data_IF_391994709012
#
_entry.id   IF_391994709012
#
_cell.length_a   1.000
_cell.length_b   1.000
_cell.length_c   1.000
_cell.angle_alpha   90.00
_cell.angle_beta   90.00
_cell.angle_gamma   90.00
#
_symmetry.space_group_name_H-M   'P 1'
#
loop_
_entity.id
_entity.type
_entity.pdbx_description
1 polymer ?
#
# COMPACT_ATOMS: atom_id res chain seq x y z
N UNK A 1 12.41 -20.68 1.10
CA UNK A 1 11.87 -19.85 0.74
C UNK A 1 12.35 -20.21 -1.00
N UNK A 2 13.77 -19.35 -1.20
CA UNK A 2 14.33 -19.54 -2.24
C UNK A 2 14.01 -20.74 -3.14
N UNK A 3 14.13 -21.98 -2.98
CA UNK A 3 13.94 -23.41 -3.84
C UNK A 3 12.47 -23.13 -4.11
N UNK A 4 11.68 -22.75 -3.49
CA UNK A 4 10.27 -22.75 -4.10
C UNK A 4 10.07 -21.86 -5.19
N UNK A 5 10.43 -20.65 -4.95
CA UNK A 5 10.51 -19.73 -5.67
C UNK A 5 11.24 -19.77 -7.43
N UNK A 6 12.01 -20.94 -6.78
CA UNK A 6 13.10 -21.59 -8.12
C UNK A 6 11.99 -22.43 -8.63
N UNK A 7 11.47 -23.09 -8.20
CA UNK A 7 10.48 -24.32 -8.93
C UNK A 7 9.75 -23.79 -9.27
N UNK A 8 9.12 -22.63 -8.89
CA UNK A 8 7.48 -21.95 -9.47
C UNK A 8 8.03 -21.47 -10.82
N UNK A 9 9.70 -20.70 -10.50
CA UNK A 9 10.12 -20.33 -12.42
C UNK A 9 9.75 -20.86 -13.19
N UNK A 10 10.30 -22.39 -12.73
CA UNK A 10 10.54 -23.29 -14.03
C UNK A 10 8.95 -23.73 -14.36
N UNK A 11 7.79 -24.04 -13.37
CA UNK A 11 6.67 -24.63 -13.54
C UNK A 11 5.95 -24.32 -14.30
N UNK A 12 5.73 -22.56 -13.99
CA UNK A 12 5.07 -22.20 -14.80
C UNK A 12 5.11 -21.75 -16.30
N UNK A 13 6.48 -21.26 -16.95
CA UNK A 13 6.48 -21.25 -18.24
C UNK A 13 6.16 -22.97 -18.65
N UNK A 14 6.68 -24.15 -17.90
CA UNK A 14 6.10 -25.48 -18.61
C UNK A 14 4.62 -25.42 -18.93
N UNK A 15 4.20 -25.18 -17.98
CA UNK A 15 2.21 -25.15 -17.89
C UNK A 15 1.70 -24.04 -19.37
N UNK A 16 2.42 -22.89 -18.99
CA UNK A 16 2.08 -22.07 -20.13
C UNK A 16 2.14 -22.63 -21.66
N UNK A 17 3.19 -23.27 -22.07
CA UNK A 17 3.53 -23.99 -23.21
C UNK A 17 2.62 -24.71 -23.42
N UNK A 18 2.31 -25.78 -21.95
CA UNK A 18 1.74 -26.94 -22.38
C UNK A 18 -0.05 -26.27 -22.37
N UNK A 19 -0.63 -25.52 -21.95
CA UNK A 19 -1.68 -24.95 -22.57
C UNK A 19 -1.64 -24.33 -23.85
N UNK A 20 -0.57 -23.40 -23.95
CA UNK A 20 -0.69 -23.02 -25.28
C UNK A 20 -0.92 -23.92 -26.88
N UNK A 21 0.01 -25.12 -26.76
CA UNK A 21 0.30 -25.86 -27.23
C UNK A 21 -1.40 -26.46 -27.32
N UNK A 22 -1.96 -26.89 -26.32
CA UNK A 22 -3.42 -27.86 -26.49
C UNK A 22 -4.14 -26.73 -26.80
N UNK A 23 -4.39 -25.59 -26.81
CA UNK A 23 -5.77 -24.16 -27.46
C UNK A 23 -4.73 -24.30 -29.01
N UNK A 24 -3.63 -23.77 -29.31
CA UNK A 24 -3.28 -24.01 -30.70
C UNK A 24 -3.86 -25.44 -31.26
N UNK A 25 -3.45 -26.48 -31.21
CA UNK A 25 -3.86 -27.92 -31.31
C UNK A 25 -5.54 -27.13 -31.90
N UNK A 26 -6.67 -26.67 -31.22
CA UNK A 26 -8.07 -26.73 -30.86
C UNK A 26 -8.31 -25.51 -31.63
N UNK A 27 -7.69 -24.38 -31.74
CA UNK A 27 -8.08 -23.22 -32.38
C UNK A 27 -7.68 -22.85 -33.29
N UNK A 28 -5.90 -23.67 -33.49
CA UNK A 28 -4.86 -22.48 -34.53
C UNK A 28 -3.90 -22.23 -33.69
N UNK A 29 -3.11 -21.99 -34.50
CA UNK A 29 -2.11 -20.89 -34.26
C UNK A 29 -2.15 -19.28 -34.29
N UNK A 30 -3.14 -18.83 -35.20
CA UNK A 30 -2.73 -17.65 -35.57
C UNK A 30 -3.96 -17.13 -34.72
N UNK A 31 -5.11 -17.63 -34.48
CA UNK A 31 -6.11 -17.10 -33.17
C UNK A 31 -5.46 -17.19 -31.79
N UNK A 32 -4.88 -18.00 -31.72
CA UNK A 32 -3.87 -18.10 -30.13
C UNK A 32 -3.18 -17.11 -30.00
N UNK A 33 -2.17 -16.93 -30.80
CA UNK A 33 -1.45 -15.19 -30.89
C UNK A 33 -2.32 -14.04 -31.05
N UNK A 34 -3.49 -13.89 -31.45
CA UNK A 34 -4.22 -13.10 -31.88
C UNK A 34 -4.74 -12.74 -30.11
N UNK A 35 -5.58 -13.75 -29.70
CA UNK A 35 -5.50 -13.68 -28.60
C UNK A 35 -4.79 -13.47 -27.22
N UNK A 36 -3.29 -14.13 -26.92
CA UNK A 36 -2.32 -13.64 -26.74
C UNK A 36 -2.26 -12.13 -26.69
N UNK A 37 -1.59 -11.77 -27.60
CA UNK A 37 -1.90 -10.12 -28.35
C UNK A 37 -2.93 -9.52 -27.63
N UNK A 38 -4.22 -9.95 -27.72
CA UNK A 38 -5.32 -9.19 -27.20
C UNK A 38 -5.30 -8.81 -25.16
N UNK A 39 -4.80 -10.12 -25.12
CA UNK A 39 -5.34 -10.09 -23.57
C UNK A 39 -4.01 -9.17 -22.75
N UNK A 40 -2.57 -9.27 -23.62
CA UNK A 40 -1.78 -8.71 -22.79
C UNK A 40 -1.53 -6.73 -23.43
N UNK A 41 -2.40 -6.71 -24.58
CA UNK A 41 -2.74 -4.81 -24.49
C UNK A 41 -3.98 -4.40 -24.02
N UNK A 42 -4.70 -5.66 -23.53
CA UNK A 42 -5.82 -5.08 -22.73
C UNK A 42 -5.10 -5.11 -21.35
N UNK A 43 -4.81 -5.65 -21.05
CA UNK A 43 -4.01 -5.70 -19.40
C UNK A 43 -3.46 -4.71 -19.22
N UNK A 44 -2.18 -4.44 -20.07
CA UNK A 44 -1.17 -3.20 -20.00
C UNK A 44 -2.23 -1.81 -20.06
N UNK A 45 -2.94 -1.83 -21.04
CA UNK A 45 -4.01 -0.67 -20.62
C UNK A 45 -4.78 -0.37 -19.63
N UNK A 46 -5.44 -1.92 -18.73
CA UNK A 46 -6.03 -1.62 -17.55
C UNK A 46 -4.85 -1.20 -16.36
N UNK A 47 -4.07 -1.79 -16.53
CA UNK A 47 -2.68 -1.73 -15.61
C UNK A 47 -2.03 -0.50 -15.36
N UNK A 48 -2.01 0.04 -16.67
CA UNK A 48 -1.67 2.21 -16.38
C UNK A 48 -2.83 2.81 -16.25
N UNK A 49 -3.75 2.70 -16.12
CA UNK A 49 -5.24 3.19 -15.88
C UNK A 49 -5.52 2.93 -14.47
N UNK A 50 -5.50 1.95 -13.91
CA UNK A 50 -5.46 1.30 -12.47
C UNK A 50 -4.11 1.74 -11.50
N UNK A 51 -2.88 1.67 -12.01
CA UNK A 51 -1.99 2.61 -11.81
C UNK A 51 -2.02 3.71 -11.35
N UNK A 52 -2.33 4.78 -12.72
CA UNK A 52 -2.27 6.28 -12.14
C UNK A 52 -3.03 6.57 -11.62
N UNK A 53 -4.00 6.12 -11.21
CA UNK A 53 -5.37 5.98 -10.79
C UNK A 53 -4.72 5.78 -9.20
N UNK A 54 -4.13 4.82 -8.94
CA UNK A 54 -3.67 4.56 -7.35
C UNK A 54 -2.51 5.49 -6.99
N UNK A 55 -1.79 6.06 -8.44
CA UNK A 55 -0.94 6.63 -8.01
C UNK A 55 -0.92 8.31 -7.50
N UNK A 56 -2.53 8.81 -7.79
CA UNK A 56 -3.26 10.14 -7.50
C UNK A 56 -3.71 9.73 -6.13
N UNK A 57 -4.37 9.00 -5.81
CA UNK A 57 -4.74 8.49 -4.33
C UNK A 57 -3.66 8.52 -3.51
N UNK A 58 -2.57 7.86 -3.76
CA UNK A 58 -1.11 8.05 -2.69
C UNK A 58 -0.75 9.28 -2.50
N UNK A 59 -0.88 10.40 -3.71
CA UNK A 59 -0.44 11.59 -3.78
C UNK A 59 -1.70 12.52 -2.60
N UNK A 60 -3.12 12.12 -2.88
CA UNK A 60 -3.74 12.71 -2.27
C UNK A 60 -3.41 12.75 -1.36
N UNK A 61 -3.87 11.72 -0.79
CA UNK A 61 -3.80 10.66 1.10
C UNK A 61 -2.49 11.51 1.66
N UNK A 62 -1.23 11.55 0.87
CA UNK A 62 -0.05 12.17 1.76
C UNK A 62 -0.09 13.39 1.97
N UNK A 63 -0.76 14.32 1.11
CA UNK A 63 -1.08 15.73 0.96
C UNK A 63 -2.10 16.49 2.54
N UNK A 64 -2.80 14.66 2.61
CA UNK A 64 -3.31 15.35 3.91
C UNK A 64 -3.23 14.97 4.97
N UNK A 65 -1.90 14.36 4.97
CA UNK A 65 -1.09 14.09 6.49
C UNK A 65 -1.57 12.25 6.69
N UNK A 66 -2.51 11.46 5.46
CA UNK A 66 -2.64 10.25 5.27
C UNK A 66 -1.87 9.33 5.11
N UNK A 67 -1.52 7.87 5.98
CA UNK A 67 -1.04 6.70 5.32
C UNK A 67 -1.34 5.98 4.06
N UNK A 68 -1.17 6.60 2.65
CA UNK A 68 -1.52 5.61 2.36
C UNK A 68 -0.93 3.76 1.93
N UNK A 69 -1.72 3.19 2.76
CA UNK A 69 -1.22 2.00 3.33
C UNK A 69 -1.70 0.97 2.53
N UNK A 70 -3.39 1.00 1.70
CA UNK A 70 -3.95 0.63 1.07
C UNK A 70 -3.71 0.62 -0.18
N UNK A 71 -3.08 1.59 -0.85
CA UNK A 71 -2.86 2.37 -1.83
C UNK A 71 -1.24 1.53 -2.18
N UNK A 72 -0.53 1.11 -1.33
CA UNK A 72 0.75 0.71 -1.65
C UNK A 72 0.36 -0.78 -1.63
N UNK A 73 -0.54 -1.34 -1.06
CA UNK A 73 -0.89 -2.87 -1.14
C UNK A 73 -1.78 -3.26 -2.90
N UNK A 74 -2.29 -1.95 -3.06
CA UNK A 74 -2.68 -1.79 -4.37
C UNK A 74 -1.84 -1.76 -5.42
N UNK A 75 -0.87 -1.02 -5.51
CA UNK A 75 -0.06 -0.85 -6.63
C UNK A 75 1.09 -1.84 -6.38
N UNK A 76 1.51 -2.68 -5.14
CA UNK A 76 1.64 -3.96 -5.48
C UNK A 76 1.04 -4.70 -6.21
N UNK A 77 0.04 -4.99 -6.06
CA UNK A 77 -0.61 -5.93 -6.80
C UNK A 77 -0.74 -5.79 -8.00
N UNK A 78 -1.07 -4.30 -8.62
CA UNK A 78 -0.92 -3.71 -9.87
C UNK A 78 0.34 -4.67 -10.51
N UNK A 79 1.55 -4.42 -9.98
CA UNK A 79 2.79 -4.16 -10.04
C UNK A 79 2.94 -6.13 -10.44
N UNK A 80 2.60 -6.65 -9.87
CA UNK A 80 2.46 -7.89 -9.68
C UNK A 80 1.62 -8.74 -10.99
N UNK A 81 0.46 -8.16 -11.31
CA UNK A 81 -0.29 -8.43 -12.52
C UNK A 81 0.35 -7.58 -13.39
N UNK A 82 0.82 -6.39 -13.64
CA UNK A 82 1.65 -6.06 -14.46
C UNK A 82 2.98 -7.23 -14.98
N UNK A 83 3.67 -7.97 -14.32
CA UNK A 83 4.46 -8.67 -14.31
C UNK A 83 3.99 -10.38 -15.21
N UNK A 84 2.70 -10.95 -14.41
CA UNK A 84 1.97 -11.57 -15.37
C UNK A 84 1.71 -11.83 -16.52
N UNK A 85 0.90 -10.41 -17.15
CA UNK A 85 0.65 -10.04 -18.34
C UNK A 85 1.67 -9.75 -19.28
N UNK A 86 3.10 -9.53 -19.05
CA UNK A 86 4.10 -9.34 -19.94
C UNK A 86 4.47 -10.56 -20.29
N UNK A 87 4.44 -11.47 -19.44
CA UNK A 87 4.88 -12.79 -19.60
C UNK A 87 3.83 -13.53 -20.18
N UNK A 88 3.99 -13.51 -21.52
CA UNK A 88 2.65 -14.05 -22.68
C UNK A 88 2.32 -15.54 -22.39
N UNK A 89 1.11 -15.84 -21.73
CA UNK A 89 0.83 -17.23 -21.60
C UNK A 89 -1.01 -16.68 -21.25
N UNK A 90 -1.41 -17.78 -21.25
CA UNK A 90 -2.96 -18.49 -20.94
C UNK A 90 -2.94 -17.61 -19.93
N UNK A 91 -2.59 -18.90 -18.68
CA UNK A 91 -2.59 -19.34 -17.10
C UNK A 91 -1.96 -17.70 -16.85
N UNK A 92 -1.26 -17.41 -17.09
CA UNK A 92 -0.58 -15.96 -16.23
C UNK A 92 -1.11 -14.40 -16.99
N UNK A 93 -2.11 -14.68 -17.92
CA UNK A 93 -2.87 -13.68 -18.63
C UNK A 93 -3.90 -13.72 -17.83
N UNK A 94 -4.68 -15.04 -17.04
CA UNK A 94 -5.75 -15.04 -16.57
C UNK A 94 -5.57 -14.87 -14.97
N UNK A 95 -4.17 -15.10 -14.56
CA UNK A 95 -4.35 -14.55 -13.29
C UNK A 95 -3.81 -13.09 -13.17
N UNK A 96 -3.16 -12.18 -14.15
CA UNK A 96 -2.70 -11.10 -14.40
C UNK A 96 -4.12 -10.15 -14.13
N UNK A 97 -4.94 -10.56 -15.26
CA UNK A 97 -6.60 -9.97 -15.45
C UNK A 97 -7.44 -9.98 -13.77
N UNK A 98 -7.02 -11.56 -13.26
CA UNK A 98 -8.24 -11.37 -12.16
C UNK A 98 -7.42 -10.35 -10.91
N UNK A 99 -6.27 -10.05 -11.15
CA UNK A 99 -5.82 -9.38 -10.18
C UNK A 99 -6.07 -7.56 -9.89
N UNK A 100 -6.52 -7.87 -11.34
CA UNK A 100 -6.93 -6.36 -11.99
C UNK A 100 -8.19 -5.84 -11.98
N UNK A 101 -9.31 -7.34 -11.03
CA UNK A 101 -10.28 -6.92 -10.77
C UNK A 101 -10.39 -6.08 -9.09
N UNK A 102 -11.30 -4.85 -8.76
CA UNK A 102 -11.32 -4.81 -7.75
C UNK A 102 -11.72 -5.43 -6.93
N UNK A 103 -12.62 -6.31 -7.13
CA UNK A 103 -13.29 -7.52 -6.14
C UNK A 103 -12.57 -8.29 -5.59
N UNK A 104 -11.15 -8.71 -6.12
CA UNK A 104 -9.97 -9.84 -6.14
C UNK A 104 -9.31 -9.38 -5.13
N UNK A 105 -8.54 -8.12 -5.67
CA UNK A 105 -7.80 -7.35 -5.30
C UNK A 105 -8.67 -6.77 -3.54
N UNK A 106 -8.96 -6.58 -3.28
CA UNK A 106 -10.02 -6.05 -1.88
C UNK A 106 -10.24 -7.49 -0.90
N UNK A 107 -10.52 -8.41 -1.36
CA UNK A 107 -10.14 -9.46 -0.56
C UNK A 107 -8.77 -10.00 -0.35
N UNK A 108 -8.10 -9.71 -1.29
CA UNK A 108 -6.50 -10.07 -0.61
C UNK A 108 -6.22 -9.10 0.51
N UNK A 109 -6.38 -7.99 0.08
CA UNK A 109 -5.61 -6.19 0.85
C UNK A 109 -6.72 -6.86 2.05
N UNK A 110 -7.41 -6.91 1.72
CA UNK A 110 -8.88 -7.77 3.44
C UNK A 110 -7.98 -8.68 4.50
N UNK A 111 -7.41 -9.84 3.27
CA UNK A 111 -6.47 -10.90 4.21
C UNK A 111 -5.54 -10.85 4.63
N UNK A 112 -4.53 -9.74 3.95
CA UNK A 112 -3.15 -9.10 4.50
C UNK A 112 -3.69 -8.52 5.60
N UNK A 113 -4.69 -7.32 5.64
CA UNK A 113 -4.15 -6.75 6.75
C UNK A 113 -4.72 -7.85 8.01
N UNK A 114 -5.82 -8.31 7.71
CA UNK A 114 -6.42 -9.40 8.88
C UNK A 114 -4.99 -9.75 9.40
N UNK A 115 -4.33 -9.83 8.62
CA UNK A 115 -3.18 -11.31 9.54
C UNK A 115 -1.74 -10.40 9.69
N UNK A 116 -1.82 -9.27 9.25
CA UNK A 116 -1.15 -8.40 9.93
C UNK A 116 -0.64 -7.96 10.85
N UNK A 117 -2.76 -8.11 11.43
CA UNK A 117 -3.02 -7.39 12.86
C UNK A 117 -2.85 -8.22 13.82
N UNK A 118 -3.26 -9.57 13.40
CA UNK A 118 -3.23 -10.46 14.50
C UNK A 118 -1.28 -10.55 15.21
N UNK A 119 -0.34 -10.86 13.70
CA UNK A 119 0.58 -10.53 14.18
C UNK A 119 1.53 -9.52 14.86
N UNK A 120 0.75 -8.55 14.44
CA UNK A 120 0.85 -7.05 15.47
C UNK A 120 0.83 -7.16 17.26
N UNK A 121 -0.13 -8.16 17.62
CA UNK A 121 -1.06 -8.07 18.88
C UNK A 121 0.27 -8.93 19.59
N UNK A 122 1.32 -9.58 19.26
CA UNK A 122 2.42 -10.26 19.71
C UNK A 122 4.03 -9.44 20.07
N UNK A 123 3.97 -8.32 19.33
CA UNK A 123 5.23 -7.42 19.00
C UNK A 123 4.86 -6.16 18.47
N UNK A 124 5.63 -5.51 19.57
CA UNK A 124 5.99 -3.81 19.40
C UNK A 124 4.83 -3.35 18.67
N UNK A 125 4.21 -2.29 18.99
CA UNK A 125 3.16 -1.35 19.14
C UNK A 125 4.05 -0.60 18.39
N UNK A 126 4.20 -0.58 17.03
CA UNK A 126 4.39 1.04 16.12
C UNK A 126 2.97 1.70 16.65
N UNK A 127 3.14 2.57 18.15
CA UNK A 127 2.55 3.39 17.41
C UNK A 127 2.82 4.70 16.62
N UNK A 128 2.38 4.87 15.68
CA UNK A 128 2.28 6.57 14.96
C UNK A 128 1.46 6.77 15.75
N UNK A 129 2.06 8.35 16.59
CA UNK A 129 1.22 8.68 17.12
C UNK A 129 0.47 9.83 16.23
N UNK A 130 -0.48 9.67 15.62
CA UNK A 130 -1.24 10.62 14.86
C UNK A 130 -1.98 11.52 16.25
N UNK A 131 -1.29 12.59 15.91
CA UNK A 131 -1.08 14.25 16.97
C UNK A 131 -3.07 14.48 16.20
N UNK A 132 -4.32 13.68 16.70
CA UNK A 132 -5.11 14.41 16.58
C UNK A 132 -5.36 15.03 17.70
N UNK A 133 -5.42 16.14 17.70
CA UNK A 133 -5.76 17.18 18.49
C UNK A 133 -6.96 17.71 18.20
N UNK A 134 -7.65 16.33 18.99
CA UNK A 134 -9.68 16.95 19.46
C UNK A 134 -9.19 17.25 20.32
N UNK A 135 -9.65 18.80 21.03
CA UNK A 135 -9.96 19.54 22.09
C UNK A 135 -11.53 18.81 22.37
N UNK A 136 -11.54 18.20 23.47
CA UNK A 136 -13.19 17.52 24.18
C UNK A 136 -12.81 17.87 25.61
N UNK A 137 -13.27 18.67 26.06
CA UNK A 137 -13.33 19.85 27.26
C UNK A 137 -14.40 18.81 27.94
N UNK A 138 -13.93 18.01 29.13
CA UNK A 138 -15.17 17.35 30.09
C UNK A 138 -14.51 16.98 31.13
N UNK A 139 -14.19 17.63 32.16
CA UNK A 139 -14.67 17.15 33.59
C UNK A 139 -15.01 16.00 34.05
N UNK A 140 -14.26 15.51 34.96
CA UNK A 140 -14.62 14.79 36.38
C UNK A 140 -13.22 14.49 37.12
N UNK A 141 -13.05 15.23 38.30
CA UNK A 141 -12.65 14.91 39.56
C UNK A 141 -12.17 12.76 39.54
N UNK A 142 -11.11 12.61 40.35
CA UNK A 142 -11.42 12.55 41.48
C UNK A 142 -9.67 11.67 42.13
N UNK A 143 -9.04 12.23 42.89
CA UNK A 143 -8.13 12.25 43.60
C UNK A 143 -7.47 10.70 44.01
N UNK A 144 -5.63 10.85 43.35
CA UNK A 144 -5.10 10.09 43.82
C UNK A 144 -3.60 10.46 44.20
N UNK A 145 -3.31 10.67 45.63
CA UNK A 145 -2.23 11.05 45.85
C UNK A 145 -0.97 10.53 45.42
N UNK A 146 -0.25 11.31 44.36
CA UNK A 146 1.49 10.75 44.42
C UNK A 146 2.41 11.55 45.75
N UNK A 147 3.24 11.00 46.65
CA UNK A 147 3.99 11.62 47.46
C UNK A 147 5.37 12.14 47.29
N UNK A 148 5.78 13.24 46.18
CA UNK A 148 6.65 13.56 45.49
C UNK A 148 6.68 14.94 45.13
N UNK A 149 6.05 15.62 46.20
CA UNK A 149 6.72 16.92 45.70
C UNK A 149 7.77 17.54 46.30
N UNK A 150 8.87 18.14 45.71
CA UNK A 150 9.59 18.66 46.18
C UNK A 150 9.77 19.59 44.70
N UNK A 151 9.56 21.11 45.92
CA UNK A 151 10.08 22.36 45.44
C UNK A 151 10.72 22.83 43.96
N UNK A 152 10.41 22.99 43.17
CA UNK A 152 11.32 24.34 42.17
C UNK A 152 10.41 25.45 41.80
N UNK A 153 10.31 26.48 42.92
CA UNK A 153 10.04 28.14 42.92
C UNK A 153 10.53 28.46 41.82
N UNK A 154 10.31 28.60 40.61
CA UNK A 154 10.48 30.15 39.92
C UNK A 154 9.15 31.24 40.43
N UNK A 155 10.19 32.56 40.31
CA UNK A 155 9.69 33.16 39.43
C UNK A 155 10.86 34.32 38.85
N UNK A 156 11.47 33.87 37.66
CA UNK A 156 12.16 35.63 36.99
C UNK A 156 10.99 35.89 36.21
N UNK A 157 10.12 36.71 36.78
CA UNK A 157 9.91 37.95 35.47
C UNK A 157 11.47 38.91 34.10
N UNK A 158 11.13 38.07 33.47
CA UNK A 158 11.74 38.40 32.64
C UNK A 158 11.34 40.30 31.98
N UNK A 159 12.64 41.09 32.12
CA UNK A 159 12.13 42.65 32.42
C UNK A 159 12.30 42.76 30.64
N UNK A 160 11.52 42.95 30.17
CA UNK A 160 11.53 43.24 28.55
C UNK A 160 12.38 44.97 28.35
N UNK A 161 13.15 44.57 27.53
CA UNK A 161 14.30 45.74 26.98
C UNK A 161 13.34 46.58 25.91
N UNK A 162 13.30 47.71 25.99
CA UNK A 162 12.37 48.36 25.37
C UNK A 162 13.71 48.68 24.45
N UNK A 163 14.08 48.29 23.12
CA UNK A 163 15.21 48.96 22.18
C UNK A 163 14.84 50.07 21.50
N UNK A 164 15.27 51.43 21.79
CA UNK A 164 14.73 52.80 20.69
C UNK A 164 15.76 51.92 19.52
N UNK A 165 15.48 52.25 18.26
CA UNK A 165 16.06 52.12 17.24
C UNK A 165 16.33 53.55 16.46
N UNK A 166 17.34 54.01 16.12
CA UNK A 166 17.82 55.52 16.21
C UNK A 166 18.65 55.27 14.67
N UNK A 167 17.37 55.71 13.64
CA UNK A 167 17.70 56.01 11.93
C UNK A 167 19.47 56.89 11.93
N UNK A 168 20.27 56.60 11.78
CA UNK A 168 21.21 57.56 10.99
C UNK A 168 21.06 57.99 9.71
N UNK A 169 20.96 59.00 9.05
CA UNK A 169 20.72 59.63 7.22
C UNK A 169 22.30 59.52 7.25
#
# INVERSE_FOLDING_TARGET
MFRLLFVLFIIIPIIEISVLMQVGAVLGVWPTIAIVIFTAWLGAKYVRQQGLSTLNSVQTKMAQGQMPSDEIVTGLMLLVAGVFLVTPGFVTDFLGLSLLIPAVRNGIVGSVKAQLNTRGANGQHFQFHTHNQEQSQSDFSEQQESPFQEHIQSPHKGKTLDGEFERKD
#
